data_IF_367677968306
#
_entry.id   IF_367677968306
#
_cell.length_a   1.000
_cell.length_b   1.000
_cell.length_c   1.000
_cell.angle_alpha   90.00
_cell.angle_beta   90.00
_cell.angle_gamma   90.00
#
_symmetry.space_group_name_H-M   'P 1'
#
loop_
_entity.id
_entity.type
_entity.pdbx_description
1 polymer ?
#
# COMPACT_ATOMS: atom_id res chain seq x y z
N UNK A 1 -41.27 -6.93 -60.92
CA UNK A 1 -42.60 -8.33 -60.59
C UNK A 1 -42.71 -7.42 -58.97
N UNK A 2 -44.07 -7.28 -58.02
CA UNK A 2 -44.72 -6.43 -57.24
C UNK A 2 -44.04 -6.50 -55.98
N UNK A 3 -44.37 -4.97 -55.27
CA UNK A 3 -44.57 -5.02 -53.94
C UNK A 3 -45.19 -5.73 -52.81
N UNK A 4 -45.02 -5.79 -51.66
CA UNK A 4 -46.17 -5.36 -50.78
C UNK A 4 -47.52 -6.35 -50.39
N UNK A 5 -47.16 -5.85 -49.18
CA UNK A 5 -48.50 -6.89 -47.87
C UNK A 5 -48.79 -8.37 -48.02
N UNK A 6 -49.28 -9.13 -46.89
CA UNK A 6 -49.78 -8.27 -45.47
C UNK A 6 -50.18 -9.79 -44.64
N UNK A 7 -49.47 -9.57 -43.45
CA UNK A 7 -50.07 -10.63 -42.63
C UNK A 7 -49.44 -9.95 -41.02
N UNK A 8 -49.56 -8.90 -39.94
CA UNK A 8 -50.38 -8.77 -39.79
C UNK A 8 -51.69 -9.27 -38.41
N UNK A 9 -51.28 -9.04 -37.33
CA UNK A 9 -52.14 -9.23 -36.23
C UNK A 9 -53.12 -10.42 -35.36
N UNK A 10 -52.53 -11.05 -34.42
CA UNK A 10 -53.87 -10.60 -32.89
C UNK A 10 -53.13 -11.11 -32.08
N UNK A 11 -53.54 -10.39 -30.86
CA UNK A 11 -53.71 -11.04 -29.38
C UNK A 11 -52.95 -12.10 -28.52
N UNK A 12 -52.51 -12.29 -27.12
CA UNK A 12 -52.63 -11.01 -26.31
C UNK A 12 -51.42 -11.21 -25.30
N UNK A 13 -51.22 -11.14 -23.76
CA UNK A 13 -52.59 -10.60 -22.90
C UNK A 13 -51.96 -9.79 -21.68
N UNK A 14 -52.64 -9.80 -20.54
CA UNK A 14 -52.56 -9.52 -18.89
C UNK A 14 -51.75 -8.42 -18.68
N UNK A 15 -52.03 -7.63 -18.12
CA UNK A 15 -52.15 -6.66 -17.39
C UNK A 15 -52.13 -6.84 -16.11
N UNK A 16 -51.48 -6.00 -15.07
CA UNK A 16 -52.12 -6.24 -13.52
C UNK A 16 -51.31 -7.21 -12.48
N UNK A 17 -50.59 -6.07 -11.90
CA UNK A 17 -50.56 -6.56 -10.23
C UNK A 17 -49.14 -5.76 -9.87
N UNK A 18 -48.85 -5.26 -8.68
CA UNK A 18 -47.68 -4.87 -7.89
C UNK A 18 -47.52 -3.83 -7.61
N UNK A 19 -48.21 -2.71 -7.34
CA UNK A 19 -47.34 -1.87 -6.46
C UNK A 19 -47.10 -1.96 -5.04
N UNK A 20 -46.16 -1.75 -4.99
CA UNK A 20 -44.58 -2.18 -3.81
C UNK A 20 -44.38 -0.87 -3.23
N UNK A 21 -45.66 0.27 -2.75
CA UNK A 21 -45.27 1.52 -2.44
C UNK A 21 -44.28 1.03 -0.87
N UNK A 22 -42.90 1.33 -1.70
CA UNK A 22 -41.52 1.19 -0.43
C UNK A 22 -41.74 2.76 0.26
N UNK A 23 -42.62 3.46 1.05
CA UNK A 23 -42.13 4.40 2.02
C UNK A 23 -40.88 4.17 2.83
N UNK A 24 -39.73 5.10 2.72
CA UNK A 24 -38.72 4.84 3.01
C UNK A 24 -38.54 5.95 4.07
N UNK A 25 -39.33 6.14 5.07
CA UNK A 25 -39.12 7.14 6.40
C UNK A 25 -37.46 6.97 6.45
N UNK A 26 -36.66 8.22 5.86
CA UNK A 26 -35.32 8.42 6.12
C UNK A 26 -35.40 9.76 7.34
N UNK A 27 -35.42 9.44 8.34
CA UNK A 27 -34.68 10.53 9.24
C UNK A 27 -33.78 11.52 9.15
N UNK A 28 -34.24 12.48 8.73
CA UNK A 28 -32.95 13.65 8.50
C UNK A 28 -32.63 14.00 10.12
N UNK A 29 -32.22 13.62 10.94
CA UNK A 29 -31.32 13.91 12.02
C UNK A 29 -30.72 15.41 11.35
N UNK A 30 -30.91 16.59 11.64
CA UNK A 30 -30.20 17.90 11.80
C UNK A 30 -28.90 17.59 12.52
N UNK A 31 -27.69 16.93 11.72
CA UNK A 31 -26.34 16.55 12.54
C UNK A 31 -25.78 18.55 12.06
N UNK A 32 -25.85 18.84 13.19
CA UNK A 32 -25.44 20.55 13.15
C UNK A 32 -23.72 20.07 13.71
N UNK A 33 -23.29 20.44 12.44
CA UNK A 33 -21.70 20.41 13.14
C UNK A 33 -21.08 21.20 13.78
N UNK A 34 -21.35 21.35 15.07
CA UNK A 34 -20.78 22.08 15.99
C UNK A 34 -19.09 22.23 15.94
N UNK A 35 -19.13 23.34 14.90
CA UNK A 35 -17.71 23.98 14.62
C UNK A 35 -17.52 24.64 16.68
N UNK A 36 -15.96 23.67 16.97
CA UNK A 36 -15.65 24.22 18.13
C UNK A 36 -14.68 24.84 17.85
N UNK A 37 -14.34 26.01 18.72
CA UNK A 37 -13.32 26.83 17.78
C UNK A 37 -12.68 27.06 19.58
N UNK A 38 -11.77 25.95 20.25
CA UNK A 38 -11.34 25.93 21.66
C UNK A 38 -10.24 24.65 21.40
N UNK A 39 -9.31 25.46 21.14
CA UNK A 39 -7.84 26.21 21.70
C UNK A 39 -7.13 25.24 22.75
N UNK A 40 -6.18 24.68 22.18
CA UNK A 40 -4.56 24.73 23.37
C UNK A 40 -3.69 24.77 22.30
N UNK A 41 -2.79 25.54 22.73
CA UNK A 41 -1.35 25.90 22.38
C UNK A 41 -0.39 24.46 22.29
N UNK A 42 -0.08 23.27 21.69
CA UNK A 42 0.30 22.22 21.53
C UNK A 42 1.70 22.61 21.31
N UNK A 43 2.23 22.41 22.82
CA UNK A 43 3.50 22.77 22.57
C UNK A 43 4.54 21.56 22.29
N UNK A 44 5.76 21.59 21.55
CA UNK A 44 5.94 19.93 21.16
C UNK A 44 6.63 19.82 22.28
N UNK A 45 6.89 18.07 22.44
CA UNK A 45 8.33 17.57 23.60
C UNK A 45 9.46 17.78 22.66
N UNK A 46 10.48 18.28 23.29
CA UNK A 46 12.01 17.93 22.33
C UNK A 46 12.64 16.75 23.32
N UNK A 47 12.23 15.88 21.81
CA UNK A 47 12.54 14.86 22.33
C UNK A 47 14.45 14.53 22.63
N UNK A 48 14.88 14.02 23.41
CA UNK A 48 15.90 13.61 23.99
C UNK A 48 16.13 12.14 23.89
N UNK A 49 17.20 12.51 22.92
CA UNK A 49 17.59 10.96 22.00
C UNK A 49 18.40 10.68 23.40
N UNK A 50 18.17 9.35 24.19
CA UNK A 50 19.11 8.68 25.06
C UNK A 50 19.41 7.63 24.56
N UNK A 51 20.85 7.53 24.41
CA UNK A 51 21.93 6.40 23.78
C UNK A 51 22.36 6.00 25.12
N UNK A 52 22.05 4.91 25.74
CA UNK A 52 22.32 3.63 26.20
C UNK A 52 22.10 2.52 25.66
N UNK A 53 23.57 2.11 25.54
CA UNK A 53 23.52 0.53 24.98
C UNK A 53 23.42 -0.78 26.16
N UNK A 54 22.84 -1.52 25.90
CA UNK A 54 23.22 -2.65 26.72
C UNK A 54 23.02 -3.94 25.93
N UNK A 55 24.18 -5.31 26.12
CA UNK A 55 24.01 -6.08 24.99
C UNK A 55 23.40 -7.45 26.08
N UNK A 56 23.48 -8.76 24.92
CA UNK A 56 23.69 -9.54 25.49
C UNK A 56 22.28 -10.76 24.98
N UNK A 57 21.99 -12.01 24.96
CA UNK A 57 22.78 -13.15 23.97
C UNK A 57 21.98 -14.43 23.44
N UNK A 58 22.80 -14.81 22.38
CA UNK A 58 22.53 -16.40 21.71
C UNK A 58 21.23 -16.10 20.35
N UNK A 59 21.57 -17.53 19.78
CA UNK A 59 21.93 -18.15 19.74
C UNK A 59 21.68 -18.91 18.47
N UNK A 60 22.50 -19.52 17.57
CA UNK A 60 22.53 -19.95 16.05
C UNK A 60 23.78 -20.03 15.53
N UNK A 61 23.95 -21.67 14.86
CA UNK A 61 25.43 -22.21 14.33
C UNK A 61 25.12 -22.00 13.25
N UNK A 62 26.15 -22.50 12.07
CA UNK A 62 27.57 -22.73 11.99
C UNK A 62 28.04 -22.26 10.53
N UNK A 63 29.26 -22.79 9.88
CA UNK A 63 30.80 -23.17 10.39
C UNK A 63 31.81 -22.30 9.91
N UNK A 64 32.89 -23.24 10.10
CA UNK A 64 34.11 -22.61 9.75
C UNK A 64 34.67 -22.61 8.36
N UNK A 65 35.88 -21.79 7.66
CA UNK A 65 36.79 -22.32 7.28
C UNK A 65 38.33 -20.91 7.72
N UNK A 66 39.46 -22.00 6.96
CA UNK A 66 40.67 -22.09 8.09
C UNK A 66 41.17 -20.77 8.68
N UNK A 67 41.80 -20.89 9.97
CA UNK A 67 42.92 -19.98 10.08
C UNK A 67 44.33 -20.07 9.67
N UNK A 68 43.84 -18.31 9.58
CA UNK A 68 45.81 -17.86 9.25
C UNK A 68 46.44 -17.15 10.22
N UNK A 69 47.80 -18.50 10.54
CA UNK A 69 48.86 -18.26 12.06
C UNK A 69 49.58 -16.71 11.67
N UNK A 70 48.82 -15.80 12.18
CA UNK A 70 49.96 -14.71 11.92
C UNK A 70 50.45 -14.40 13.76
N UNK A 71 51.69 -14.80 13.95
CA UNK A 71 52.64 -14.81 15.30
C UNK A 71 52.93 -13.03 15.99
N UNK A 72 52.76 -13.12 17.13
CA UNK A 72 52.82 -11.51 17.82
C UNK A 72 54.41 -11.13 17.90
N UNK A 73 54.22 -9.61 16.90
CA UNK A 73 55.39 -8.96 17.21
C UNK A 73 55.45 -8.18 18.42
N UNK A 74 56.17 -8.08 19.22
CA UNK A 74 56.56 -7.50 20.25
C UNK A 74 56.50 -6.07 20.32
N UNK A 75 55.65 -5.37 21.47
CA UNK A 75 56.01 -4.13 22.26
C UNK A 75 56.49 -3.02 21.35
N UNK A 76 55.41 -2.30 21.25
CA UNK A 76 55.90 -1.15 21.06
C UNK A 76 55.31 -0.24 22.12
N UNK A 77 55.54 1.05 22.60
CA UNK A 77 56.07 1.69 23.71
C UNK A 77 54.37 2.37 23.54
N UNK A 78 53.54 2.68 24.88
CA UNK A 78 52.71 3.51 25.46
C UNK A 78 52.97 5.24 24.70
N UNK A 79 52.58 5.72 23.11
CA UNK A 79 53.05 6.49 22.64
C UNK A 79 51.80 7.58 23.99
N UNK A 80 52.07 8.16 24.65
CA UNK A 80 51.18 9.17 25.33
C UNK A 80 50.48 10.34 24.68
N UNK A 81 49.73 9.77 23.71
CA UNK A 81 48.58 10.09 23.15
C UNK A 81 48.26 11.22 23.98
N UNK A 82 48.41 12.84 23.89
CA UNK A 82 48.17 13.79 24.29
C UNK A 82 46.86 14.08 24.01
N UNK A 83 45.92 14.11 25.24
CA UNK A 83 44.37 13.92 25.06
C UNK A 83 43.85 15.24 23.55
N UNK A 84 43.34 14.76 22.70
CA UNK A 84 43.17 15.84 21.63
C UNK A 84 41.75 15.99 21.49
N UNK A 85 41.47 17.01 22.54
CA UNK A 85 40.50 17.84 23.01
C UNK A 85 38.99 18.29 22.28
N UNK A 86 38.10 17.55 21.80
CA UNK A 86 37.63 18.01 20.72
C UNK A 86 37.09 19.26 19.99
N UNK A 87 37.40 19.38 19.04
CA UNK A 87 37.88 20.93 18.43
C UNK A 87 36.23 20.78 18.46
N UNK A 88 35.26 22.07 19.35
CA UNK A 88 34.44 22.51 19.48
C UNK A 88 33.51 22.37 17.77
N UNK A 89 33.22 21.69 17.19
CA UNK A 89 32.45 21.82 15.68
C UNK A 89 32.02 23.43 15.42
N UNK A 90 32.04 24.09 14.90
CA UNK A 90 31.57 25.20 14.58
C UNK A 90 29.70 24.31 14.33
N UNK A 91 28.67 25.67 14.78
CA UNK A 91 27.69 24.83 14.54
C UNK A 91 27.65 24.90 12.91
N UNK A 92 26.75 23.66 12.38
CA UNK A 92 26.55 23.92 11.16
C UNK A 92 25.57 25.11 10.62
N UNK A 93 25.90 25.35 9.18
CA UNK A 93 25.22 26.47 8.81
C UNK A 93 24.03 26.83 8.65
N UNK A 94 22.88 26.84 8.88
CA UNK A 94 21.71 26.33 8.40
C UNK A 94 21.38 26.35 6.98
N UNK A 95 20.65 24.92 6.79
CA UNK A 95 20.21 24.62 5.63
C UNK A 95 19.21 25.21 4.82
N UNK A 96 19.18 26.00 4.01
CA UNK A 96 18.50 26.91 3.52
C UNK A 96 18.26 25.72 2.30
N UNK A 97 16.91 25.44 2.14
CA UNK A 97 17.00 24.96 0.60
C UNK A 97 16.26 26.11 -0.36
N UNK A 98 17.25 26.02 -1.22
CA UNK A 98 17.14 26.92 -2.40
C UNK A 98 16.00 27.41 -3.41
N UNK A 99 14.77 26.72 -3.15
CA UNK A 99 13.60 27.29 -3.45
C UNK A 99 13.00 28.46 -2.47
N UNK A 100 13.84 28.65 -1.51
CA UNK A 100 13.24 29.22 -0.07
C UNK A 100 13.86 30.99 -0.51
N UNK A 101 15.04 30.84 -1.54
CA UNK A 101 15.66 31.70 -1.95
C UNK A 101 15.29 32.73 -3.27
N UNK A 102 13.61 32.09 -3.40
CA UNK A 102 13.27 33.03 -5.00
C UNK A 102 12.02 33.04 -4.27
N UNK A 103 11.18 33.67 -3.92
CA UNK A 103 9.66 34.02 -3.21
C UNK A 103 9.45 35.04 -4.25
N UNK A 104 8.63 34.47 -5.53
CA UNK A 104 7.40 35.33 -6.22
C UNK A 104 8.18 34.55 -7.47
N UNK A 105 8.49 33.53 -8.17
CA UNK A 105 8.74 32.71 -9.07
C UNK A 105 7.10 33.08 -9.64
N UNK A 106 6.74 33.37 -10.77
CA UNK A 106 5.13 32.94 -11.29
C UNK A 106 5.09 31.54 -11.76
N UNK A 107 3.69 31.43 -10.77
CA UNK A 107 2.97 29.81 -11.00
C UNK A 107 2.88 29.69 -12.32
N UNK A 108 3.26 28.35 -12.67
CA UNK A 108 3.54 27.51 -13.80
C UNK A 108 1.57 27.19 -14.29
N UNK A 109 1.31 28.02 -15.05
CA UNK A 109 -0.39 27.50 -15.00
C UNK A 109 -0.32 25.88 -15.12
N UNK A 110 -1.41 24.94 -14.69
CA UNK A 110 -1.59 23.29 -15.48
C UNK A 110 -1.42 23.43 -16.47
N UNK A 111 -1.07 22.49 -17.11
CA UNK A 111 -1.15 21.78 -18.17
C UNK A 111 -2.69 21.52 -18.79
N UNK A 112 -3.25 21.64 -19.88
CA UNK A 112 -4.58 20.92 -20.46
C UNK A 112 -4.50 19.62 -19.89
N UNK A 113 -5.92 19.32 -19.72
CA UNK A 113 -6.15 17.96 -19.03
C UNK A 113 -6.21 17.21 -20.77
N UNK A 114 -5.34 15.81 -19.97
CA UNK A 114 -5.57 14.86 -21.46
C UNK A 114 -7.32 14.57 -21.84
N UNK A 115 -7.99 15.19 -23.30
CA UNK A 115 -9.25 14.73 -23.64
C UNK A 115 -9.78 13.33 -23.72
N UNK A 116 -8.86 12.37 -23.56
CA UNK A 116 -8.98 10.97 -23.67
C UNK A 116 -8.66 10.04 -22.30
N UNK A 117 -9.18 9.40 -22.30
CA UNK A 117 -9.25 8.55 -20.51
C UNK A 117 -7.52 7.94 -21.01
N UNK A 118 -7.00 8.13 -20.04
CA UNK A 118 -5.61 7.60 -19.89
C UNK A 118 -6.09 5.54 -19.51
N UNK A 119 -5.52 5.15 -20.88
CA UNK A 119 -5.59 3.32 -20.60
C UNK A 119 -4.85 3.22 -19.54
N UNK A 120 -5.29 2.73 -18.65
CA UNK A 120 -4.59 1.93 -17.05
C UNK A 120 -4.47 0.44 -17.79
N UNK A 121 -3.40 -0.09 -17.38
CA UNK A 121 -3.54 -1.82 -17.43
C UNK A 121 -4.52 -1.89 -15.81
N UNK A 122 -5.13 -3.14 -16.00
CA UNK A 122 -5.53 -3.43 -15.01
C UNK A 122 -4.89 -4.37 -13.70
N UNK A 123 -3.43 -4.82 -14.32
CA UNK A 123 -2.41 -4.70 -13.26
C UNK A 123 -1.23 -3.98 -13.32
N UNK A 124 -1.86 -2.53 -13.03
CA UNK A 124 -0.56 -1.44 -12.89
C UNK A 124 -0.25 -1.36 -11.15
N UNK A 125 -0.96 -2.09 -10.66
CA UNK A 125 -0.89 -1.88 -9.41
C UNK A 125 -0.03 -2.94 -8.55
N UNK A 126 -0.04 -4.39 -9.40
CA UNK A 126 0.45 -5.80 -9.43
C UNK A 126 -0.43 -6.53 -8.62
N UNK A 127 -1.78 -5.89 -8.59
CA UNK A 127 -2.81 -7.01 -8.13
C UNK A 127 -3.21 -7.63 -9.36
N UNK A 128 -4.32 -9.08 -8.55
CA UNK A 128 -4.64 -9.83 -9.19
C UNK A 128 -6.47 -9.14 -9.37
N UNK A 129 -6.52 -8.81 -10.14
CA UNK A 129 -8.33 -8.03 -10.15
C UNK A 129 -9.38 -9.30 -10.75
N UNK A 130 -8.86 -10.15 -10.34
CA UNK A 130 -9.70 -11.28 -10.93
C UNK A 130 -10.41 -12.40 -9.86
N UNK A 131 -9.63 -12.07 -8.82
CA UNK A 131 -9.52 -12.32 -7.26
C UNK A 131 -10.23 -10.92 -6.09
N UNK A 132 -11.01 -11.85 -5.24
CA UNK A 132 -11.35 -11.24 -4.02
C UNK A 132 -12.43 -9.58 -4.45
N UNK A 133 -12.29 -8.99 -3.51
CA UNK A 133 -13.15 -7.51 -3.64
C UNK A 133 -12.63 -6.12 -4.57
N UNK A 134 -13.04 -5.20 -4.60
CA UNK A 134 -12.33 -3.83 -5.07
C UNK A 134 -11.22 -3.79 -4.26
N UNK A 135 -11.24 -4.11 -2.60
CA UNK A 135 -10.44 -3.45 -2.05
C UNK A 135 -9.01 -4.91 -1.84
N UNK A 136 -9.15 -5.69 -2.12
CA UNK A 136 -8.28 -6.83 -1.63
C UNK A 136 -7.41 -6.90 -3.17
N UNK A 137 -5.89 -7.08 -2.57
CA UNK A 137 -4.82 -7.34 -4.01
C UNK A 137 -4.14 -8.70 -3.38
N UNK A 138 -5.01 -9.77 -4.14
CA UNK A 138 -4.14 -10.88 -4.59
C UNK A 138 -2.54 -10.31 -5.13
N UNK A 139 -1.42 -10.89 -5.18
CA UNK A 139 -0.34 -10.48 -5.82
C UNK A 139 -0.48 -10.91 -7.15
N UNK A 140 -0.20 -10.39 -8.27
CA UNK A 140 0.08 -11.60 -9.63
C UNK A 140 1.37 -12.33 -9.71
N UNK A 141 2.30 -11.85 -9.13
CA UNK A 141 3.56 -12.45 -9.02
C UNK A 141 3.52 -12.57 -7.54
N UNK A 142 3.60 -13.95 -7.03
CA UNK A 142 4.60 -14.39 -5.95
C UNK A 142 6.02 -14.06 -5.48
N UNK A 143 6.15 -13.93 -4.14
CA UNK A 143 7.67 -14.07 -4.04
C UNK A 143 8.41 -15.16 -4.41
N UNK A 144 9.88 -14.96 -4.71
CA UNK A 144 10.39 -16.04 -5.13
C UNK A 144 10.56 -17.00 -4.02
N UNK A 145 10.84 -17.98 -4.42
CA UNK A 145 10.96 -19.36 -3.36
C UNK A 145 9.58 -19.92 -2.50
N UNK A 146 7.89 -19.02 -3.00
CA UNK A 146 6.86 -19.56 -2.93
C UNK A 146 6.35 -20.48 -4.07
N UNK A 147 6.35 -22.06 -2.54
CA UNK A 147 6.36 -23.24 -3.53
C UNK A 147 4.27 -23.74 -3.53
N UNK A 148 3.95 -23.45 -2.35
CA UNK A 148 2.28 -22.93 -2.30
C UNK A 148 1.92 -22.02 -2.11
N UNK A 149 1.25 -21.48 -2.97
CA UNK A 149 0.56 -20.12 -3.46
C UNK A 149 -0.85 -19.99 -2.44
N UNK A 150 -1.51 -21.06 -1.80
CA UNK A 150 -2.35 -21.62 -1.23
C UNK A 150 -2.13 -21.15 0.34
N UNK A 151 -1.40 -21.59 0.72
CA UNK A 151 -0.49 -21.30 2.37
C UNK A 151 0.21 -20.15 2.39
N UNK A 152 0.99 -19.36 1.83
CA UNK A 152 1.01 -18.22 1.55
C UNK A 152 0.19 -17.24 1.44
N UNK A 153 -1.08 -17.13 0.68
CA UNK A 153 -2.05 -16.39 1.11
C UNK A 153 -2.72 -16.62 2.25
N UNK A 154 -3.38 -17.67 2.57
CA UNK A 154 -3.89 -18.13 4.00
C UNK A 154 -2.76 -17.28 4.90
N UNK A 155 -1.33 -17.73 5.37
CA UNK A 155 -0.33 -16.65 6.15
C UNK A 155 -0.32 -14.98 6.24
N UNK A 156 -0.90 -14.40 5.09
CA UNK A 156 -1.20 -13.18 4.65
C UNK A 156 -2.31 -12.37 4.85
N UNK A 157 -3.42 -13.73 5.67
CA UNK A 157 -4.80 -13.31 6.07
C UNK A 157 -5.65 -13.15 4.43
N UNK A 158 -5.26 -13.92 3.46
CA UNK A 158 -6.04 -13.97 2.30
C UNK A 158 -6.85 -15.58 2.49
N UNK A 159 -8.39 -15.35 2.97
CA UNK A 159 -9.27 -16.25 3.51
C UNK A 159 -9.86 -16.22 2.32
N UNK A 160 -10.34 -17.07 1.91
CA UNK A 160 -12.10 -17.56 0.93
C UNK A 160 -12.11 -16.22 0.22
N UNK A 161 -10.81 -15.94 -1.14
CA UNK A 161 -10.81 -15.47 -2.11
C UNK A 161 -11.57 -15.76 -3.02
N UNK A 162 -13.27 -15.02 -3.09
CA UNK A 162 -13.47 -15.55 -4.36
C UNK A 162 -12.86 -14.83 -5.64
N UNK A 163 -13.01 -15.75 -6.37
CA UNK A 163 -12.70 -16.02 -8.31
C UNK A 163 -14.20 -14.66 -8.39
N UNK A 164 -13.79 -13.86 -9.17
CA UNK A 164 -14.73 -12.79 -9.92
C UNK A 164 -15.01 -13.04 -11.28
N UNK A 165 -13.75 -13.32 -12.34
CA UNK A 165 -13.68 -13.24 -13.40
C UNK A 165 -13.27 -15.09 -13.60
N UNK A 166 -12.17 -14.53 -13.96
CA UNK A 166 -11.69 -16.43 -13.87
C UNK A 166 -10.25 -16.10 -13.35
N UNK A 167 -9.83 -17.64 -12.79
CA UNK A 167 -8.73 -18.35 -11.97
C UNK A 167 -7.55 -17.95 -13.03
N UNK A 168 -6.95 -17.30 -13.60
CA UNK A 168 -5.57 -17.26 -14.25
C UNK A 168 -4.79 -17.58 -13.85
N UNK A 169 -4.26 -17.76 -12.13
CA UNK A 169 -3.26 -17.88 -11.40
C UNK A 169 -3.51 -19.39 -11.03
N UNK A 170 -4.39 -20.43 -10.84
CA UNK A 170 -4.65 -21.59 -10.56
C UNK A 170 -4.80 -22.00 -9.32
N UNK A 171 -5.60 -21.33 -8.39
CA UNK A 171 -5.77 -20.73 -7.41
C UNK A 171 -6.93 -21.61 -7.03
N UNK A 172 -8.26 -21.96 -7.93
CA UNK A 172 -9.37 -22.77 -7.39
C UNK A 172 -9.69 -24.06 -8.22
N UNK A 173 -8.40 -24.81 -7.90
CA UNK A 173 -8.30 -25.92 -8.67
C UNK A 173 -9.94 -26.82 -8.67
N UNK A 174 -10.42 -27.18 -7.80
CA UNK A 174 -12.04 -27.94 -7.64
C UNK A 174 -12.66 -26.86 -8.56
N UNK A 175 -12.74 -25.86 -9.00
CA UNK A 175 -13.51 -24.52 -9.63
C UNK A 175 -15.02 -24.35 -8.68
N UNK A 176 -14.67 -24.13 -7.67
CA UNK A 176 -15.87 -24.12 -6.67
C UNK A 176 -16.18 -21.94 -6.19
N UNK A 177 -15.63 -21.61 -7.28
CA UNK A 177 -15.84 -20.01 -7.14
C UNK A 177 -15.07 -19.30 -5.90
N UNK A 178 -13.51 -19.76 -5.26
CA UNK A 178 -13.11 -19.31 -4.04
C UNK A 178 -11.83 -20.24 -4.08
N UNK A 179 -11.21 -19.08 -4.76
CA UNK A 179 -9.39 -19.70 -4.47
C UNK A 179 -8.86 -20.59 -2.73
N UNK A 180 -8.12 -21.34 -3.27
CA UNK A 180 -7.54 -21.99 -1.80
C UNK A 180 -8.63 -22.45 -0.72
N UNK A 181 -9.92 -23.45 -1.36
CA UNK A 181 -11.35 -23.93 -1.04
C UNK A 181 -10.54 -24.83 0.07
#
# INVERSE_FOLDING_TARGET
>A
MSRMRLTAIVLAAATLCGAAAWTVVADQSDARVASTPAAAQGRLPVGRADRDGRQRAGLGAAPAPPVSSATPVASATPVTESAVRPRAHAAPAPFVQSFAGQPGRARIKPGRSPKNPVKVAPTVDGCDRNYGTRAQCVPLNFPKGVRDRCAWLKAHGFSRVKVVVEDRQKLDPDRNGIACG
#
